data_IF_939306456960
#
_entry.id   IF_939306456960
#
_cell.length_a   1.000
_cell.length_b   1.000
_cell.length_c   1.000
_cell.angle_alpha   90.00
_cell.angle_beta   90.00
_cell.angle_gamma   90.00
#
_symmetry.space_group_name_H-M   'P 1'
#
loop_
_entity.id
_entity.type
_entity.pdbx_description
1 polymer ?
#
# COMPACT_ATOMS: atom_id res chain seq x y z
N UNK A 1 5.76 4.95 -21.59
CA UNK A 1 6.21 5.80 -20.54
C UNK A 1 5.42 5.54 -19.49
N UNK A 2 5.84 5.26 -18.07
CA UNK A 2 5.32 4.99 -17.06
C UNK A 2 5.24 6.05 -16.48
N UNK A 3 3.78 5.97 -15.87
CA UNK A 3 2.93 7.12 -15.16
C UNK A 3 2.92 6.76 -13.73
N UNK A 4 4.13 5.96 -13.25
CA UNK A 4 3.87 5.29 -11.70
C UNK A 4 4.25 6.73 -10.78
N UNK A 5 3.30 6.64 -9.25
CA UNK A 5 3.63 7.86 -8.87
C UNK A 5 4.08 7.46 -7.18
N UNK A 6 4.30 8.17 -6.36
CA UNK A 6 5.04 7.90 -5.14
C UNK A 6 4.26 6.33 -4.62
N UNK A 7 2.62 7.13 -4.69
CA UNK A 7 1.89 5.75 -4.00
C UNK A 7 1.91 4.69 -4.46
N UNK A 8 1.81 4.53 -5.67
CA UNK A 8 2.11 3.13 -7.06
C UNK A 8 3.64 2.48 -6.64
N UNK A 9 4.56 3.08 -6.68
CA UNK A 9 5.52 2.77 -6.25
C UNK A 9 5.94 1.47 -4.74
N UNK A 10 5.15 2.81 -3.80
CA UNK A 10 5.28 2.51 -2.42
C UNK A 10 4.45 0.91 -2.58
N UNK A 11 3.17 0.86 -3.22
CA UNK A 11 2.38 0.27 -3.28
C UNK A 11 2.94 -1.45 -3.51
N UNK A 12 4.02 -1.22 -4.73
CA UNK A 12 4.36 -2.16 -5.16
C UNK A 12 5.36 -2.80 -4.31
N UNK A 13 6.19 -2.14 -3.79
CA UNK A 13 7.09 -2.16 -3.03
C UNK A 13 6.42 -2.97 -1.77
N UNK A 14 5.45 -2.71 -0.88
CA UNK A 14 5.30 -3.90 -0.39
C UNK A 14 4.64 -4.66 -0.28
N UNK A 15 3.55 -5.00 -1.14
CA UNK A 15 3.13 -6.02 -1.93
C UNK A 15 4.48 -7.19 -2.19
N UNK A 16 5.25 -6.80 -2.87
CA UNK A 16 6.41 -7.27 -3.41
C UNK A 16 7.21 -8.05 -1.66
N UNK A 17 7.90 -7.26 -0.97
CA UNK A 17 8.17 -7.42 0.28
C UNK A 17 7.67 -8.46 0.88
N UNK A 18 6.05 -8.01 1.24
CA UNK A 18 5.45 -9.14 1.89
C UNK A 18 4.93 -9.79 1.05
N UNK A 19 5.30 -10.57 0.19
CA UNK A 19 4.67 -11.70 -1.15
C UNK A 19 3.54 -11.66 -1.18
N UNK A 20 2.74 -10.48 -1.19
CA UNK A 20 1.58 -10.38 -1.48
C UNK A 20 0.64 -10.14 -2.87
N UNK A 21 -0.59 -11.33 -3.34
CA UNK A 21 -0.43 -11.25 -4.68
C UNK A 21 -1.38 -9.82 -4.74
N UNK A 22 -1.61 -9.43 -5.36
CA UNK A 22 -2.79 -8.04 -6.13
C UNK A 22 -4.34 -8.97 -5.60
N UNK A 23 -4.40 -9.70 -6.02
CA UNK A 23 -5.90 -10.56 -5.95
C UNK A 23 -5.90 -11.00 -4.59
N UNK A 24 -4.76 -11.16 -4.22
CA UNK A 24 -5.07 -11.03 -2.42
C UNK A 24 -5.23 -9.82 -1.35
N UNK A 25 -5.23 -8.86 -1.78
CA UNK A 25 -5.18 -7.52 -1.82
C UNK A 25 -6.32 -7.08 -2.21
N UNK A 26 -7.03 -7.21 -3.42
CA UNK A 26 -8.44 -7.62 -3.87
C UNK A 26 -9.13 -7.42 -3.07
N UNK A 27 -9.32 -8.95 -3.00
CA UNK A 27 -10.31 -9.82 -2.03
C UNK A 27 -10.54 -9.12 -0.65
N UNK A 28 -9.54 -9.11 0.07
CA UNK A 28 -9.51 -8.08 1.39
C UNK A 28 -9.99 -7.23 1.02
N UNK A 29 -10.17 -6.22 0.31
CA UNK A 29 -10.84 -5.07 -0.07
C UNK A 29 -11.93 -5.09 -0.51
N UNK A 30 -12.08 -6.01 -1.04
CA UNK A 30 -13.84 -6.74 -2.08
C UNK A 30 -13.57 -5.22 -3.38
N UNK A 31 -12.60 -5.40 -4.04
CA UNK A 31 -12.58 -4.88 -5.20
C UNK A 31 -12.26 -5.80 -6.16
N UNK A 32 -12.41 -5.37 -7.19
CA UNK A 32 -11.85 -6.09 -8.38
C UNK A 32 -9.92 -6.07 -8.42
N UNK A 33 -9.87 -7.45 -8.73
CA UNK A 33 -8.27 -7.04 -8.69
C UNK A 33 -7.69 -5.86 -9.98
N UNK A 34 -8.60 -5.76 -10.97
CA UNK A 34 -8.76 -4.58 -12.21
C UNK A 34 -7.97 -3.42 -11.08
N UNK A 35 -8.27 -2.94 -10.04
CA UNK A 35 -8.68 -1.98 -9.68
C UNK A 35 -7.27 -1.76 -8.79
N UNK A 36 -6.47 -2.61 -8.33
CA UNK A 36 -5.30 -2.71 -7.61
C UNK A 36 -4.12 -3.25 -8.93
N UNK A 37 -4.39 -3.60 -9.28
CA UNK A 37 -3.92 -3.20 -11.08
C UNK A 37 -3.36 -1.97 -11.14
N UNK A 38 -4.41 -1.04 -11.21
CA UNK A 38 -4.32 0.19 -11.72
C UNK A 38 -3.84 1.04 -10.92
N UNK A 39 -4.01 0.86 -9.40
CA UNK A 39 -2.74 1.79 -8.44
C UNK A 39 -1.50 1.32 -8.50
N UNK A 40 -1.53 -0.36 -9.02
CA UNK A 40 0.40 -0.87 -8.79
C UNK A 40 0.83 -0.24 -10.03
N UNK A 41 0.10 -0.15 -11.63
CA UNK A 41 0.91 0.34 -12.55
C UNK A 41 0.79 2.17 -12.42
N UNK A 42 0.13 2.65 -11.55
CA UNK A 42 0.18 4.34 -11.48
C UNK A 42 -1.15 5.17 -12.76
N UNK A 43 -1.72 4.49 -12.99
CA UNK A 43 -3.07 4.89 -14.03
C UNK A 43 -3.72 5.20 -12.85
N UNK A 44 -4.52 4.90 -12.03
CA UNK A 44 -5.11 5.21 -11.23
C UNK A 44 -5.01 5.57 -9.86
N UNK A 45 -5.46 6.46 -8.79
CA UNK A 45 -5.68 6.06 -7.59
C UNK A 45 -6.47 6.00 -6.77
N UNK A 46 -6.62 5.33 -5.49
CA UNK A 46 -8.05 5.09 -5.10
C UNK A 46 -8.59 6.62 -4.80
N UNK A 47 -9.65 6.18 -4.92
CA UNK A 47 -10.96 7.35 -4.77
C UNK A 47 -11.29 7.81 -3.14
N UNK A 48 -11.03 9.22 -3.52
CA UNK A 48 -11.02 10.18 -2.14
C UNK A 48 -12.37 9.63 -1.21
N UNK A 49 -13.15 9.50 -1.69
CA UNK A 49 -14.25 9.19 -0.52
C UNK A 49 -13.59 7.89 0.35
N UNK A 50 -12.99 7.01 -0.51
CA UNK A 50 -12.49 5.57 0.34
C UNK A 50 -11.13 5.75 0.55
N UNK A 51 -10.25 6.53 0.34
CA UNK A 51 -8.92 6.83 0.49
C UNK A 51 -8.31 5.87 1.89
N UNK A 52 -8.91 6.36 3.04
CA UNK A 52 -9.10 5.97 4.26
C UNK A 52 -9.42 4.57 4.65
N UNK A 53 -10.10 4.39 4.19
CA UNK A 53 -10.44 2.81 4.21
C UNK A 53 -9.43 1.49 3.70
N UNK A 54 -9.22 2.54 2.17
CA UNK A 54 -8.09 1.75 1.64
C UNK A 54 -6.56 1.34 2.04
N UNK A 55 -6.29 2.78 2.51
CA UNK A 55 -4.82 3.00 3.01
C UNK A 55 -4.94 2.06 4.48
N UNK A 56 -5.90 1.78 5.38
CA UNK A 56 -6.59 0.57 6.46
C UNK A 56 -6.06 -0.62 6.09
N UNK A 57 -6.75 -0.79 4.97
CA UNK A 57 -7.39 -2.09 4.54
C UNK A 57 -5.46 -2.73 3.63
N UNK A 58 -4.96 -1.81 3.01
CA UNK A 58 -3.55 -2.34 2.48
C UNK A 58 -2.57 -2.53 3.97
N UNK A 59 -2.51 -1.36 4.73
CA UNK A 59 -1.69 -1.46 5.91
C UNK A 59 -1.89 -3.47 6.42
N UNK A 60 -3.23 -3.89 6.70
CA UNK A 60 -3.74 -4.30 7.56
C UNK A 60 -3.69 -5.79 6.77
N UNK A 61 -3.81 -5.73 4.99
CA UNK A 61 -3.63 -7.02 4.63
C UNK A 61 -2.29 -7.10 3.97
N UNK A 62 -1.43 -5.97 4.29
CA UNK A 62 0.07 -6.29 3.89
C UNK A 62 1.13 -7.06 5.33
N UNK A 63 0.46 -7.05 6.42
CA UNK A 63 1.29 -7.51 7.57
C UNK A 63 0.14 -8.87 8.11
N UNK A 64 -0.86 -8.83 7.51
CA UNK A 64 -1.48 -10.12 8.04
C UNK A 64 -1.18 -10.91 7.08
N UNK A 65 -1.15 -10.83 5.99
CA UNK A 65 -1.02 -11.82 4.68
C UNK A 65 0.84 -11.91 4.05
N UNK A 66 1.30 -11.14 5.44
CA UNK A 66 2.83 -11.17 4.86
C UNK A 66 3.48 -12.37 5.22
N UNK A 67 4.37 -13.04 4.35
CA UNK A 67 4.97 -14.27 4.54
C UNK A 67 5.88 -13.77 5.93
N UNK A 68 6.42 -14.97 6.52
CA UNK A 68 7.33 -14.54 8.13
C UNK A 68 8.74 -13.35 7.65
N UNK A 69 9.31 -14.02 6.71
CA UNK A 69 10.56 -13.78 5.67
C UNK A 69 9.89 -11.83 5.04
N UNK A 70 8.87 -12.06 4.67
CA UNK A 70 8.52 -10.64 4.51
C UNK A 70 7.87 -9.67 5.57
N UNK A 71 7.77 -10.28 6.39
CA UNK A 71 7.03 -9.24 7.61
C UNK A 71 8.41 -8.92 8.27
N UNK A 72 9.08 -9.90 8.45
CA UNK A 72 10.62 -9.51 9.38
C UNK A 72 11.51 -8.45 8.53
N UNK A 73 11.47 -8.46 7.23
CA UNK A 73 12.05 -7.30 6.53
C UNK A 73 11.19 -6.18 6.78
N UNK A 74 9.83 -6.09 6.42
CA UNK A 74 9.22 -4.84 6.79
C UNK A 74 9.19 -4.26 7.83
N UNK A 75 9.55 -5.21 8.95
CA UNK A 75 9.60 -4.19 10.38
C UNK A 75 10.49 -3.85 10.87
N UNK A 76 12.00 -4.26 9.75
CA UNK A 76 13.28 -3.70 9.70
C UNK A 76 13.31 -2.89 9.20
N UNK A 77 12.41 -2.89 8.10
CA UNK A 77 12.61 -1.25 7.19
C UNK A 77 12.18 -0.25 7.93
N UNK A 78 10.62 -0.71 8.66
CA UNK A 78 10.01 0.56 9.30
C UNK A 78 10.73 0.77 10.87
N UNK A 79 11.90 0.01 11.02
CA UNK A 79 12.39 0.18 12.32
C UNK A 79 10.85 0.46 13.74
N UNK A 80 10.24 -0.87 13.67
CA UNK A 80 9.55 -1.14 14.08
C UNK A 80 9.71 -2.87 14.71
N UNK A 81 9.04 -2.58 16.18
CA UNK A 81 9.24 -4.51 16.84
C UNK A 81 8.05 -5.51 16.49
N UNK A 82 6.78 -4.80 16.56
CA UNK A 82 5.48 -5.25 16.55
C UNK A 82 4.55 -5.43 15.27
N UNK A 83 3.87 -6.39 14.98
CA UNK A 83 2.93 -6.05 13.82
C UNK A 83 1.79 -5.25 13.84
N UNK A 84 1.43 -4.89 15.18
CA UNK A 84 0.70 -3.23 15.27
C UNK A 84 1.16 -2.14 14.71
N UNK A 85 2.33 -1.96 14.99
CA UNK A 85 3.34 -0.68 15.31
C UNK A 85 3.64 -1.13 13.69
N UNK A 86 3.33 -1.80 12.85
CA UNK A 86 4.29 -1.87 11.81
C UNK A 86 3.08 -1.32 10.79
N UNK A 87 1.85 -1.64 10.96
CA UNK A 87 0.43 -1.56 10.04
C UNK A 87 0.61 0.05 10.39
N UNK A 88 0.37 0.91 11.60
CA UNK A 88 0.36 2.10 12.02
C UNK A 88 1.46 2.73 10.62
N UNK A 89 2.52 2.31 10.82
CA UNK A 89 3.94 3.27 10.27
C UNK A 89 3.77 3.03 8.72
N UNK A 90 2.74 1.82 8.07
CA UNK A 90 2.08 1.52 6.96
C UNK A 90 1.77 2.82 6.32
N UNK A 91 -0.02 2.48 7.38
CA UNK A 91 -0.80 3.62 6.97
C UNK A 91 -0.12 5.10 6.88
N UNK A 92 0.40 5.01 7.73
CA UNK A 92 0.44 6.65 7.69
C UNK A 92 1.89 6.70 6.71
N UNK A 93 2.51 6.28 6.01
CA UNK A 93 3.31 6.26 5.23
C UNK A 93 2.64 6.46 3.44
N UNK A 94 1.69 5.43 3.67
CA UNK A 94 1.05 5.15 2.43
C UNK A 94 0.67 6.15 2.19
N UNK A 95 -0.31 6.91 3.57
CA UNK A 95 -0.99 8.02 3.41
C UNK A 95 -0.89 9.46 2.87
N UNK A 96 0.90 9.38 3.48
CA UNK A 96 1.92 10.87 3.15
C UNK A 96 1.73 10.86 1.16
N UNK A 97 2.40 9.51 1.08
CA UNK A 97 2.90 9.23 -0.13
C UNK A 97 1.38 9.25 -1.06
N UNK A 98 0.51 9.32 -1.27
CA UNK A 98 -0.65 9.43 -1.73
C UNK A 98 -1.61 10.87 -1.53
N UNK A 99 -1.17 11.65 -0.49
CA UNK A 99 -1.41 13.30 -0.18
C UNK A 99 0.09 14.22 -1.05
N UNK A 100 1.09 13.38 -1.18
CA UNK A 100 2.29 14.02 -1.86
C UNK A 100 2.02 14.25 -3.39
N UNK A 101 1.47 13.20 -4.15
CA UNK A 101 0.71 13.40 -5.37
C UNK A 101 0.14 14.82 -5.49
N UNK A 102 -1.25 14.84 -4.19
CA UNK A 102 -1.71 16.63 -4.29
C UNK A 102 -1.09 17.27 -4.83
N UNK A 103 0.05 17.28 -3.37
CA UNK A 103 0.36 18.27 -3.05
C UNK A 103 1.48 19.15 -4.33
N UNK A 104 2.18 17.95 -4.97
CA UNK A 104 2.60 18.55 -6.34
C UNK A 104 1.98 19.23 -7.05
N UNK A 105 0.86 18.82 -6.80
CA UNK A 105 -0.01 19.73 -8.34
C UNK A 105 -0.73 21.56 -8.27
N UNK A 106 0.68 21.45 -7.22
CA UNK A 106 0.02 23.18 -6.21
C UNK A 106 1.21 24.06 -6.83
N UNK A 107 2.19 23.38 -6.82
CA UNK A 107 3.45 24.01 -7.17
C UNK A 107 3.87 24.42 -8.76
#
# INVERSE_FOLDING_TARGET
MEDKNRFSILLEHLLEVAEVKNYTLAKRLQYDVSYISKWVSGRMLPAKKTEKRVMEGISACVVDEATDDGRNLLLREYSVSIPSDLKAAIYAVSYTHLRAHETTLHL
#
